data_IF_384338296439
#
_entry.id   IF_384338296439
#
_cell.length_a   1.000
_cell.length_b   1.000
_cell.length_c   1.000
_cell.angle_alpha   90.00
_cell.angle_beta   90.00
_cell.angle_gamma   90.00
#
_symmetry.space_group_name_H-M   'P 1'
#
loop_
_entity.id
_entity.type
_entity.pdbx_description
1 polymer ?
#
# COMPACT_ATOMS: atom_id res chain seq x y z
N UNK A 1 -24.91 9.64 49.28
CA UNK A 1 -24.89 10.04 47.48
C UNK A 1 -23.06 10.32 47.67
N UNK A 2 -22.19 9.61 48.02
CA UNK A 2 -21.12 9.17 48.24
C UNK A 2 -20.41 8.32 47.35
N UNK A 3 -19.40 8.50 45.94
CA UNK A 3 -18.68 7.56 45.34
C UNK A 3 -17.59 8.71 44.60
N UNK A 4 -16.80 9.10 45.83
CA UNK A 4 -15.66 10.06 44.96
C UNK A 4 -14.36 9.14 44.07
N UNK A 5 -14.63 7.67 44.35
CA UNK A 5 -13.39 6.57 43.90
C UNK A 5 -14.08 5.50 43.33
N UNK A 6 -14.67 6.12 41.46
CA UNK A 6 -14.20 5.10 40.35
C UNK A 6 -12.84 5.60 40.17
N UNK A 7 -11.79 4.73 39.98
CA UNK A 7 -10.85 4.29 39.53
C UNK A 7 -11.36 3.59 38.04
N UNK A 8 -11.98 4.45 36.92
CA UNK A 8 -12.10 4.02 35.84
C UNK A 8 -11.38 4.51 34.55
N UNK A 9 -9.98 3.76 34.78
CA UNK A 9 -9.55 3.89 33.51
C UNK A 9 -8.37 5.11 32.73
N UNK A 10 -6.89 4.83 32.99
CA UNK A 10 -6.36 5.67 32.49
C UNK A 10 -6.49 7.30 32.08
N UNK A 11 -6.18 8.22 32.75
CA UNK A 11 -5.24 9.16 33.34
C UNK A 11 -4.81 9.67 31.92
N UNK A 12 -5.57 11.46 31.45
CA UNK A 12 -4.90 12.46 31.26
C UNK A 12 -3.87 12.67 29.99
N UNK A 13 -3.50 11.59 29.27
CA UNK A 13 -3.58 11.76 27.85
C UNK A 13 -4.55 11.22 26.81
N UNK A 14 -5.28 12.23 26.24
CA UNK A 14 -6.08 12.06 25.53
C UNK A 14 -6.21 10.30 25.03
N UNK A 15 -7.85 10.18 25.35
CA UNK A 15 -7.78 8.43 24.83
C UNK A 15 -7.38 7.91 23.85
N UNK A 16 -6.30 7.39 23.56
CA UNK A 16 -5.88 6.88 22.64
C UNK A 16 -7.26 5.77 21.41
N UNK A 17 -8.21 6.43 20.90
CA UNK A 17 -9.32 6.06 20.01
C UNK A 17 -8.50 5.63 18.84
N UNK A 18 -7.82 4.31 19.01
CA UNK A 18 -7.56 3.83 17.69
C UNK A 18 -8.25 2.18 17.14
N UNK A 19 -8.54 2.86 16.05
CA UNK A 19 -9.74 1.79 14.81
C UNK A 19 -9.24 0.26 15.31
N UNK A 20 -10.19 -0.60 15.49
CA UNK A 20 -9.47 -1.89 16.14
C UNK A 20 -9.17 -2.87 14.95
N UNK A 21 -9.44 -2.44 13.54
CA UNK A 21 -9.36 -3.47 12.93
C UNK A 21 -8.14 -2.97 12.16
N UNK A 22 -8.09 -1.72 12.17
CA UNK A 22 -7.15 -0.90 11.35
C UNK A 22 -5.86 -0.55 11.97
N UNK A 23 -5.33 -0.78 13.00
CA UNK A 23 -4.08 -0.38 13.97
C UNK A 23 -4.17 -1.36 14.32
N UNK A 24 -2.68 -1.43 14.55
CA UNK A 24 -2.12 -2.92 15.32
C UNK A 24 -2.19 -3.36 16.67
N UNK A 25 -3.18 -2.09 17.17
CA UNK A 25 -3.30 -2.34 18.77
C UNK A 25 -4.07 -0.63 19.45
N UNK A 26 -4.47 -0.73 20.81
CA UNK A 26 -4.81 0.23 21.53
C UNK A 26 -3.68 1.54 22.00
N UNK A 27 -2.27 1.00 21.75
CA UNK A 27 -1.43 1.93 22.01
C UNK A 27 -1.35 3.07 20.91
N UNK A 28 -1.61 4.42 20.92
CA UNK A 28 -0.90 5.59 20.29
C UNK A 28 0.48 6.10 21.07
N UNK A 29 1.35 7.11 20.27
CA UNK A 29 2.33 7.79 20.17
C UNK A 29 1.37 8.73 21.81
N UNK A 30 2.82 8.70 22.99
CA UNK A 30 1.94 9.72 23.81
C UNK A 30 2.09 11.72 23.50
N UNK A 31 3.43 11.39 22.52
CA UNK A 31 3.46 13.02 21.87
C UNK A 31 2.51 13.59 21.16
N UNK A 32 2.07 12.75 19.68
CA UNK A 32 1.36 12.56 19.04
C UNK A 32 -0.23 12.21 18.58
N UNK A 33 -0.34 11.45 19.49
CA UNK A 33 -1.54 10.58 19.51
C UNK A 33 -1.81 9.84 18.92
N UNK A 34 -0.80 9.29 17.54
CA UNK A 34 -0.57 8.89 15.95
C UNK A 34 -0.86 7.53 16.82
N UNK A 35 -1.85 6.63 16.37
CA UNK A 35 -1.97 4.96 16.44
C UNK A 35 -0.98 4.05 15.77
N UNK A 36 -0.60 2.80 15.90
CA UNK A 36 0.48 2.45 14.81
C UNK A 36 -0.87 1.51 13.71
N UNK A 37 -0.64 2.19 12.68
CA UNK A 37 -1.54 1.71 11.54
C UNK A 37 -0.83 0.16 10.87
N UNK A 38 -1.88 -0.40 10.37
CA UNK A 38 -1.47 -1.49 9.65
C UNK A 38 -1.50 -0.97 8.18
N UNK A 39 -0.91 -1.78 7.70
CA UNK A 39 -0.61 -2.02 6.17
C UNK A 39 -1.56 -1.72 5.18
N UNK A 40 -1.53 0.06 4.74
CA UNK A 40 -2.42 0.11 3.51
C UNK A 40 -3.68 0.94 4.72
N UNK A 41 -3.22 1.78 5.91
CA UNK A 41 -4.32 2.34 5.95
C UNK A 41 -3.80 3.69 7.04
N UNK A 42 -4.09 4.43 7.46
CA UNK A 42 -4.01 6.02 7.58
C UNK A 42 -4.63 6.81 8.48
N UNK A 43 -4.58 7.78 9.08
CA UNK A 43 -4.95 8.50 9.94
C UNK A 43 -4.71 8.83 11.26
N UNK A 44 -4.73 9.51 11.92
CA UNK A 44 -4.30 9.71 13.40
C UNK A 44 -4.59 8.53 14.35
N UNK A 45 -6.21 7.88 14.15
CA UNK A 45 -6.40 6.34 14.38
C UNK A 45 -6.70 5.28 13.85
N UNK A 46 -6.58 5.88 12.27
CA UNK A 46 -5.97 4.47 11.99
C UNK A 46 -7.69 4.00 10.95
N UNK A 47 -8.38 4.88 10.94
CA UNK A 47 -9.75 4.61 10.37
C UNK A 47 -10.35 4.83 8.92
N UNK A 48 -8.97 5.26 7.98
CA UNK A 48 -9.38 5.04 6.38
C UNK A 48 -8.12 4.13 5.97
N UNK A 49 -8.24 3.99 4.57
CA UNK A 49 -6.88 3.38 3.90
C UNK A 49 -6.43 4.34 3.11
N UNK A 50 -4.67 4.09 3.09
CA UNK A 50 -4.34 5.36 2.37
C UNK A 50 -4.59 5.21 0.85
N UNK A 51 -4.27 6.31 -0.10
CA UNK A 51 -4.49 6.44 -1.26
C UNK A 51 -4.45 5.23 -2.28
N UNK A 52 -4.38 4.47 -3.05
CA UNK A 52 -4.56 3.21 -4.10
C UNK A 52 -4.57 1.99 -2.79
N UNK A 53 -5.53 2.20 -2.30
CA UNK A 53 -6.10 1.07 -1.22
C UNK A 53 -7.49 0.99 -1.23
N UNK A 54 -8.03 -0.37 -1.02
CA UNK A 54 -9.74 -0.29 -0.65
C UNK A 54 -9.94 -1.02 0.32
N UNK A 55 -11.24 -0.68 0.65
CA UNK A 55 -11.32 -1.88 2.03
C UNK A 55 -11.65 -3.05 1.95
N UNK A 56 -11.09 -4.09 2.18
CA UNK A 56 -10.98 -4.99 2.44
C UNK A 56 -12.46 -6.02 3.10
N UNK A 57 -13.07 -7.30 3.09
CA UNK A 57 -13.48 -7.99 4.23
C UNK A 57 -12.94 -8.57 5.19
N UNK A 58 -11.40 -8.65 5.22
CA UNK A 58 -10.62 -9.17 6.13
C UNK A 58 -10.04 -8.57 7.49
N UNK A 59 -10.36 -8.92 8.55
CA UNK A 59 -10.41 -8.41 9.79
C UNK A 59 -8.44 -8.41 10.06
N UNK A 60 -7.65 -9.23 9.00
CA UNK A 60 -5.93 -9.11 9.24
C UNK A 60 -5.82 -8.01 8.28
N UNK A 61 -6.15 -8.22 7.38
CA UNK A 61 -5.77 -7.16 5.62
C UNK A 61 -7.06 -5.80 5.76
N UNK A 62 -7.73 -4.75 6.33
CA UNK A 62 -8.57 -4.07 6.29
C UNK A 62 -8.26 -3.46 5.10
N UNK A 63 -7.15 -3.28 4.63
CA UNK A 63 -6.89 -2.45 3.27
C UNK A 63 -6.07 -3.15 2.08
N UNK A 64 -6.89 -3.04 1.34
CA UNK A 64 -5.44 -3.98 0.05
C UNK A 64 -5.70 -2.95 -1.02
N UNK A 65 -4.01 -3.34 -1.68
CA UNK A 65 -3.78 -2.14 -2.68
C UNK A 65 -4.34 -2.88 -3.66
N UNK A 66 -5.07 -1.44 -4.40
CA UNK A 66 -5.95 -1.54 -5.42
C UNK A 66 -4.71 -1.83 -6.53
N UNK A 67 -4.91 -3.07 -7.43
CA UNK A 67 -3.81 -3.15 -8.40
C UNK A 67 -4.17 -2.20 -9.76
N UNK A 68 -3.52 -2.16 -10.53
CA UNK A 68 -3.69 -0.89 -11.34
C UNK A 68 -3.94 -1.71 -12.51
N UNK A 69 -4.42 -3.12 -12.24
CA UNK A 69 -4.87 -3.78 -13.50
C UNK A 69 -6.37 -3.55 -13.80
N UNK A 70 -7.47 -2.43 -13.49
CA UNK A 70 -8.25 -1.70 -14.63
C UNK A 70 -8.55 -1.11 -15.51
N UNK A 71 -8.06 -2.32 -16.48
CA UNK A 71 -7.99 -1.52 -17.76
C UNK A 71 -8.50 -2.85 -18.77
N UNK A 72 -9.30 -3.56 -18.82
CA UNK A 72 -9.25 -4.74 -19.10
C UNK A 72 -10.27 -6.06 -18.50
N UNK A 73 -11.03 -5.14 -17.80
CA UNK A 73 -12.60 -5.70 -17.62
C UNK A 73 -13.45 -4.48 -16.41
N UNK A 74 -14.02 -3.36 -17.08
CA UNK A 74 -15.07 -2.66 -16.88
C UNK A 74 -15.19 -2.01 -18.15
N UNK A 75 -16.62 -1.50 -18.59
CA UNK A 75 -17.13 -0.79 -19.61
C UNK A 75 -17.06 0.36 -19.06
N UNK A 76 -16.37 1.18 -19.53
CA UNK A 76 -16.53 2.79 -19.36
C UNK A 76 -17.50 3.64 -19.32
N UNK A 77 -18.47 3.83 -18.59
CA UNK A 77 -19.60 4.87 -18.40
C UNK A 77 -19.16 6.28 -17.72
N UNK A 78 -18.03 6.58 -17.69
CA UNK A 78 -17.92 8.53 -17.26
C UNK A 78 -16.86 8.84 -18.43
N UNK A 79 -16.96 10.03 -18.68
CA UNK A 79 -16.29 10.17 -19.94
C UNK A 79 -15.03 10.68 -19.53
N UNK A 80 -13.40 10.94 -20.70
CA UNK A 80 -12.53 11.06 -20.30
C UNK A 80 -12.01 12.66 -19.79
N UNK A 81 -11.90 13.00 -18.52
CA UNK A 81 -11.18 14.45 -17.87
C UNK A 81 -10.18 14.27 -19.12
N UNK A 82 -9.66 15.27 -19.80
CA UNK A 82 -8.86 15.64 -20.64
C UNK A 82 -7.29 16.56 -19.74
N UNK A 83 -6.82 15.51 -18.90
CA UNK A 83 -5.08 15.73 -18.59
C UNK A 83 -4.16 15.23 -18.95
N UNK A 84 -3.19 15.48 -19.88
CA UNK A 84 -2.06 15.53 -19.83
C UNK A 84 -1.39 15.55 -19.30
N UNK A 85 -0.27 14.26 -18.92
CA UNK A 85 0.73 14.52 -18.01
C UNK A 85 1.80 13.27 -18.93
N UNK A 86 2.84 13.79 -19.72
CA UNK A 86 3.98 13.52 -20.45
C UNK A 86 5.24 13.25 -19.10
N UNK A 87 4.87 11.38 -19.15
CA UNK A 87 6.10 11.08 -18.30
C UNK A 87 6.55 9.50 -19.24
N UNK A 88 8.11 10.03 -19.29
CA UNK A 88 9.38 9.59 -20.62
C UNK A 88 8.84 8.00 -19.60
N UNK A 89 8.80 6.88 -20.75
CA UNK A 89 9.11 5.49 -19.79
C UNK A 89 10.70 5.59 -20.34
N UNK A 90 11.28 4.74 -19.32
CA UNK A 90 12.59 4.17 -19.56
C UNK A 90 12.08 2.69 -20.37
N UNK A 91 12.53 3.37 -21.41
CA UNK A 91 13.08 1.79 -22.00
C UNK A 91 13.68 0.50 -21.76
N UNK A 92 12.96 -0.97 -20.95
CA UNK A 92 14.15 -1.59 -20.55
C UNK A 92 14.21 -2.36 -21.79
N UNK A 93 15.99 -2.65 -22.11
CA UNK A 93 16.50 -3.54 -23.14
C UNK A 93 16.68 -5.19 -22.08
N UNK A 94 15.69 -6.11 -22.87
CA UNK A 94 15.72 -7.10 -22.37
C UNK A 94 17.19 -7.93 -23.11
N UNK A 95 17.88 -8.71 -22.27
CA UNK A 95 18.65 -9.61 -22.36
C UNK A 95 18.32 -10.95 -22.73
N UNK A 96 18.28 -10.86 -23.57
CA UNK A 96 18.16 -12.41 -24.57
C UNK A 96 18.67 -13.41 -23.74
N UNK A 97 18.31 -14.75 -22.85
CA UNK A 97 19.49 -15.97 -22.25
C UNK A 97 18.93 -16.94 -23.50
N UNK A 98 19.94 -17.25 -24.49
CA UNK A 98 19.59 -18.73 -24.83
C UNK A 98 20.28 -19.73 -24.57
N UNK A 99 19.55 -20.81 -24.38
CA UNK A 99 19.71 -22.15 -23.39
C UNK A 99 20.11 -22.95 -24.40
N UNK A 100 21.28 -23.51 -24.44
CA UNK A 100 22.28 -24.75 -25.18
C UNK A 100 23.32 -24.92 -24.61
N UNK A 101 22.75 -26.39 -23.81
CA UNK A 101 24.02 -26.74 -23.08
C UNK A 101 24.43 -26.36 -21.87
N UNK A 102 24.68 -27.17 -20.70
CA UNK A 102 25.33 -27.38 -19.30
C UNK A 102 24.58 -26.18 -18.88
N UNK A 103 24.01 -26.84 -17.34
CA UNK A 103 23.06 -25.88 -16.40
C UNK A 103 23.92 -24.62 -15.80
N UNK A 104 25.21 -25.02 -15.87
CA UNK A 104 25.83 -24.33 -14.80
C UNK A 104 26.62 -22.61 -15.11
N UNK A 105 26.66 -22.65 -16.63
CA UNK A 105 27.05 -21.15 -17.24
C UNK A 105 26.07 -20.25 -18.22
N UNK A 106 25.24 -19.20 -18.06
CA UNK A 106 25.02 -18.64 -18.81
C UNK A 106 25.88 -17.60 -19.66
N UNK A 107 25.85 -18.19 -20.89
CA UNK A 107 26.45 -17.47 -21.78
C UNK A 107 25.90 -16.08 -22.30
N UNK A 108 26.69 -14.98 -22.07
CA UNK A 108 25.67 -13.78 -23.24
C UNK A 108 26.32 -13.23 -24.00
N UNK A 109 25.56 -13.44 -25.37
CA UNK A 109 25.85 -12.79 -26.70
C UNK A 109 25.75 -11.60 -26.41
N UNK A 110 26.10 -10.20 -26.76
CA UNK A 110 25.91 -9.19 -27.24
C UNK A 110 25.77 -9.41 -29.04
N UNK A 111 24.40 -8.72 -29.41
CA UNK A 111 24.29 -8.62 -30.77
C UNK A 111 25.12 -7.55 -31.21
N UNK A 112 26.39 -6.79 -31.26
CA UNK A 112 26.32 -5.49 -31.63
C UNK A 112 26.16 -6.00 -33.72
N UNK A 113 24.74 -5.38 -33.70
CA UNK A 113 24.40 -5.23 -34.88
C UNK A 113 25.46 -4.04 -36.00
N UNK A 114 26.17 -4.24 -36.86
CA UNK A 114 26.76 -4.16 -38.10
C UNK A 114 26.22 -3.46 -39.00
N UNK A 115 25.52 -2.78 -38.96
CA UNK A 115 24.92 -1.59 -39.60
C UNK A 115 26.01 -1.35 -41.18
N UNK A 116 25.13 -2.02 -41.94
CA UNK A 116 25.47 -1.39 -43.29
C UNK A 116 24.01 -1.20 -44.67
#
# INVERSE_FOLDING_TARGET
MLLPWVCLGDDLIGACDCHPIGSSGKTCNHTTGQCSCKDGVTGLTCNRCARGYQQSRSHIAPCIKIPRVISMVHPQNTAPDNQHGNHPHPHQQYHQVSASGDPDVPTYRTDSGRGK
#
